data_IF_596234124392
#
_entry.id   IF_596234124392
#
_cell.length_a   1.000
_cell.length_b   1.000
_cell.length_c   1.000
_cell.angle_alpha   90.00
_cell.angle_beta   90.00
_cell.angle_gamma   90.00
#
_symmetry.space_group_name_H-M   'P 1'
#
loop_
_entity.id
_entity.type
_entity.pdbx_description
1 polymer ?
#
# COMPACT_ATOMS: atom_id res chain seq x y z
N UNK A 1 10.09 -11.14 -14.37
CA UNK A 1 8.94 -10.62 -15.04
C UNK A 1 8.56 -11.67 -14.80
N UNK A 2 8.22 -13.30 -14.96
CA UNK A 2 7.42 -13.89 -14.44
C UNK A 2 6.55 -13.82 -12.72
N UNK A 3 7.32 -13.92 -11.98
CA UNK A 3 6.90 -13.54 -10.74
C UNK A 3 5.43 -12.68 -10.35
N UNK A 4 5.99 -11.39 -11.15
CA UNK A 4 5.48 -10.00 -10.96
C UNK A 4 3.86 -10.54 -12.11
N UNK A 5 4.20 -11.15 -13.03
CA UNK A 5 2.78 -11.62 -14.33
C UNK A 5 1.84 -12.27 -13.20
N UNK A 6 2.57 -13.19 -12.75
CA UNK A 6 1.84 -14.29 -11.27
C UNK A 6 0.46 -13.21 -10.23
N UNK A 7 2.21 -12.33 -9.89
CA UNK A 7 1.17 -11.59 -8.84
C UNK A 7 0.16 -10.93 -9.83
N UNK A 8 0.48 -10.17 -10.74
CA UNK A 8 -0.72 -9.31 -11.62
C UNK A 8 -2.04 -10.09 -12.19
N UNK A 9 -1.66 -11.43 -12.35
CA UNK A 9 -2.79 -12.44 -12.66
C UNK A 9 -3.60 -12.74 -11.68
N UNK A 10 -3.22 -12.72 -10.50
CA UNK A 10 -3.72 -12.69 -9.20
C UNK A 10 -4.36 -11.63 -8.89
N UNK A 11 -4.23 -10.46 -8.79
CA UNK A 11 -4.90 -9.10 -8.92
C UNK A 11 -5.66 -9.49 -9.85
N UNK A 12 -5.92 -9.52 -10.97
CA UNK A 12 -6.79 -9.64 -12.51
C UNK A 12 -7.83 -10.31 -11.60
N UNK A 13 -7.61 -11.86 -11.89
CA UNK A 13 -8.29 -13.08 -11.35
C UNK A 13 -9.25 -12.59 -9.71
N UNK A 14 -8.79 -11.76 -8.85
CA UNK A 14 -9.47 -11.64 -7.31
C UNK A 14 -10.29 -10.19 -7.99
N UNK A 15 -10.00 -9.18 -8.69
CA UNK A 15 -11.21 -8.21 -9.07
C UNK A 15 -12.22 -8.53 -10.03
N UNK A 16 -11.81 -9.58 -10.72
CA UNK A 16 -12.49 -9.93 -12.59
C UNK A 16 -14.04 -10.48 -11.68
N UNK A 17 -15.13 -9.48 -12.49
CA UNK A 17 -16.56 -10.11 -12.06
C UNK A 17 -16.65 -9.15 -10.64
N UNK A 18 -15.79 -8.91 -9.99
CA UNK A 18 -16.53 -8.35 -8.64
C UNK A 18 -16.33 -7.05 -8.77
N UNK A 19 -15.64 -6.02 -8.75
CA UNK A 19 -15.42 -4.52 -9.26
C UNK A 19 -14.85 -3.98 -10.42
N UNK A 20 -15.36 -3.06 -10.77
CA UNK A 20 -14.50 -2.05 -11.79
C UNK A 20 -13.26 -2.15 -11.42
N UNK A 21 -12.32 -1.85 -11.73
CA UNK A 21 -10.73 -1.88 -12.02
C UNK A 21 -9.82 -1.39 -12.88
N UNK A 22 -8.53 -0.83 -12.70
CA UNK A 22 -7.83 -0.49 -13.93
C UNK A 22 -6.32 -0.66 -13.41
N UNK A 23 -5.59 -1.93 -14.02
CA UNK A 23 -3.98 -2.00 -14.10
C UNK A 23 -3.52 -1.02 -14.81
N UNK A 24 -2.80 -0.45 -13.54
CA UNK A 24 -1.78 1.08 -13.91
C UNK A 24 -0.61 0.57 -14.73
N UNK A 25 0.24 0.06 -14.00
CA UNK A 25 1.73 -0.28 -14.25
C UNK A 25 1.95 -1.79 -12.92
N UNK A 26 3.25 -2.44 -14.00
CA UNK A 26 3.76 -3.53 -12.77
C UNK A 26 4.58 -4.56 -14.01
N UNK A 27 3.43 -4.37 -14.90
CA UNK A 27 3.50 -5.34 -16.31
C UNK A 27 4.25 -4.92 -17.41
N UNK A 28 4.54 -3.63 -17.63
CA UNK A 28 5.29 -3.14 -18.65
C UNK A 28 6.42 -3.01 -19.08
N UNK A 29 7.31 -2.75 -20.25
CA UNK A 29 8.70 -2.36 -20.47
C UNK A 29 9.48 -1.76 -19.64
N UNK A 30 9.17 -0.62 -19.26
CA UNK A 30 8.86 0.41 -18.19
C UNK A 30 9.32 -0.23 -16.75
N UNK A 31 8.47 -1.48 -16.46
CA UNK A 31 8.61 -1.72 -14.99
C UNK A 31 9.71 -2.53 -14.35
N UNK A 32 10.16 -2.03 -13.51
CA UNK A 32 11.41 -2.03 -12.95
C UNK A 32 11.17 -3.88 -11.83
N UNK A 33 12.36 -4.35 -11.85
CA UNK A 33 12.38 -5.93 -11.07
C UNK A 33 11.70 -5.39 -9.81
N UNK A 34 12.14 -4.79 -9.11
CA UNK A 34 11.83 -4.06 -7.52
C UNK A 34 10.20 -3.16 -7.74
N UNK A 35 9.41 -2.84 -8.80
CA UNK A 35 8.82 -1.87 -9.04
C UNK A 35 7.77 -2.58 -8.23
N UNK A 36 6.23 -1.87 -8.03
CA UNK A 36 4.99 -1.92 -7.80
C UNK A 36 4.33 -2.25 -9.12
N UNK A 37 3.04 -3.12 -8.21
CA UNK A 37 1.90 -3.37 -9.35
C UNK A 37 0.91 -2.19 -8.75
N UNK A 38 0.50 -1.10 -9.39
CA UNK A 38 -0.31 -0.48 -9.33
C UNK A 38 -1.66 -0.61 -9.54
N UNK A 39 -2.80 -0.33 -8.96
CA UNK A 39 -4.42 -0.66 -9.69
C UNK A 39 -5.33 0.42 -9.28
N UNK A 40 -5.55 0.99 -10.18
CA UNK A 40 -6.88 2.19 -9.78
C UNK A 40 -8.19 1.00 -9.40
N UNK A 41 -8.68 1.85 -8.42
CA UNK A 41 -10.44 1.42 -8.26
C UNK A 41 -11.23 2.28 -7.91
N UNK A 42 -12.49 2.03 -8.31
CA UNK A 42 -13.46 3.23 -7.63
C UNK A 42 -13.21 3.91 -6.16
N UNK A 43 -13.71 5.12 -5.73
CA UNK A 43 -13.49 5.67 -4.42
C UNK A 43 -14.32 4.80 -3.27
N UNK A 44 -13.66 4.59 -2.08
CA UNK A 44 -13.92 3.40 -1.42
C UNK A 44 -14.11 1.96 -1.24
N UNK A 45 -13.50 1.40 -2.96
CA UNK A 45 -13.65 0.31 -3.05
C UNK A 45 -12.35 -0.37 -2.82
N UNK A 46 -11.24 0.68 -2.42
CA UNK A 46 -9.70 -0.40 -2.10
C UNK A 46 -9.43 -0.90 -0.74
N UNK A 47 -9.79 -1.19 0.04
CA UNK A 47 -10.19 -2.25 1.00
C UNK A 47 -11.03 -3.16 0.37
N UNK A 48 -11.60 -3.41 -0.11
CA UNK A 48 -12.44 -4.24 -0.73
C UNK A 48 -11.37 -5.41 -1.19
N UNK A 49 -11.03 -4.17 -2.76
CA UNK A 49 -10.28 -4.79 -3.33
C UNK A 49 -8.46 -5.57 -2.45
N UNK A 50 -8.36 -4.85 -1.71
CA UNK A 50 -7.62 -5.90 -0.62
C UNK A 50 -7.72 -6.51 -0.06
N UNK A 51 -8.76 -6.74 0.05
CA UNK A 51 -9.46 -8.01 0.95
C UNK A 51 -9.79 -9.33 -0.16
N UNK A 52 -10.34 -9.11 -1.14
CA UNK A 52 -10.69 -9.71 -2.76
C UNK A 52 -9.16 -10.42 -3.06
N UNK A 53 -7.74 -9.75 -3.13
CA UNK A 53 -6.54 -10.01 -3.22
C UNK A 53 -5.68 -10.99 -2.23
N UNK A 54 -6.25 -10.36 -1.02
CA UNK A 54 -5.55 -11.13 -0.05
C UNK A 54 -6.04 -12.48 -0.06
N UNK A 55 -7.91 -12.88 -0.25
CA UNK A 55 -8.46 -14.10 0.10
C UNK A 55 -7.67 -14.66 -1.04
N UNK A 56 -7.17 -14.07 -2.40
CA UNK A 56 -6.82 -14.85 -3.76
C UNK A 56 -5.46 -15.19 -3.17
N UNK A 57 -4.68 -14.38 -2.61
CA UNK A 57 -3.33 -14.77 -2.58
C UNK A 57 -3.24 -16.20 -1.57
N UNK A 58 -4.20 -15.86 -0.69
CA UNK A 58 -4.02 -17.37 0.29
C UNK A 58 -4.43 -18.80 -0.26
N UNK A 59 -5.61 -18.32 -1.22
CA UNK A 59 -5.88 -19.64 -2.36
C UNK A 59 -4.94 -20.26 -3.31
N UNK A 60 -3.83 -19.30 -4.01
CA UNK A 60 -3.06 -19.38 -4.54
C UNK A 60 -1.47 -19.89 -4.06
N UNK A 61 -1.43 -19.94 -2.43
CA UNK A 61 0.00 -20.23 -2.16
C UNK A 61 0.62 -18.86 -1.95
N UNK A 62 0.00 -17.67 -2.06
CA UNK A 62 1.41 -16.62 -1.73
C UNK A 62 0.72 -16.27 -0.02
N UNK A 63 1.78 -16.01 0.57
CA UNK A 63 1.84 -15.18 1.95
C UNK A 63 1.58 -13.37 2.25
N UNK A 64 0.53 -12.69 3.08
CA UNK A 64 1.05 -11.58 3.06
C UNK A 64 1.79 -11.07 4.20
N UNK A 65 3.31 -10.28 3.78
CA UNK A 65 3.97 -10.31 4.50
C UNK A 65 3.31 -8.52 5.15
N UNK A 66 2.70 -7.91 4.78
CA UNK A 66 2.07 -6.67 5.52
C UNK A 66 1.24 -5.77 4.55
N UNK A 67 0.55 -5.56 5.13
CA UNK A 67 -0.22 -3.89 4.68
C UNK A 67 -0.18 -2.89 5.06
N UNK A 68 -0.72 -1.62 4.62
CA UNK A 68 -0.63 -0.60 4.75
C UNK A 68 -1.79 0.57 4.02
N UNK A 69 -2.41 1.77 5.11
CA UNK A 69 -2.78 2.29 4.46
C UNK A 69 -2.44 3.99 4.61
N UNK A 70 -2.43 4.62 3.76
CA UNK A 70 -2.28 6.41 3.65
C UNK A 70 -3.48 6.88 3.20
N UNK A 71 -4.67 6.40 2.93
CA UNK A 71 -6.24 6.89 3.24
C UNK A 71 -6.32 7.47 1.64
N UNK A 72 -5.08 7.45 1.00
CA UNK A 72 -5.29 7.49 -0.37
C UNK A 72 -5.20 6.30 -1.75
N UNK A 73 -4.19 5.45 -0.89
CA UNK A 73 -3.99 4.49 -1.19
C UNK A 73 -3.64 3.22 -0.22
N UNK A 74 -4.10 2.24 -0.27
CA UNK A 74 -3.95 0.67 -0.01
C UNK A 74 -3.24 0.06 -0.23
N UNK A 75 -2.48 -0.72 0.73
CA UNK A 75 -1.22 -1.77 -0.16
C UNK A 75 -1.17 -2.96 1.18
N UNK A 76 -0.87 -3.77 0.09
CA UNK A 76 -0.19 -5.31 0.32
C UNK A 76 1.14 -5.68 -0.02
N UNK A 77 1.61 -6.19 0.48
CA UNK A 77 3.25 -6.84 0.38
C UNK A 77 2.69 -8.33 0.08
N UNK A 78 2.47 -8.53 -0.65
CA UNK A 78 2.51 -10.39 -1.42
C UNK A 78 3.86 -10.79 -1.26
N UNK A 79 4.08 -12.30 -0.45
CA UNK A 79 5.28 -12.93 -0.97
C UNK A 79 4.96 -14.26 -1.56
N UNK A 80 5.63 -14.75 -2.65
CA UNK A 80 5.50 -15.83 -3.25
C UNK A 80 6.45 -17.46 -2.22
N UNK A 81 5.44 -18.05 -1.98
CA UNK A 81 6.07 -19.24 -0.85
C UNK A 81 6.87 -19.93 -1.68
N UNK A 82 7.93 -19.77 -1.58
CA UNK A 82 9.24 -20.73 -2.31
C UNK A 82 9.04 -20.95 -4.31
N UNK A 83 9.70 -20.15 -4.90
CA UNK A 83 9.85 -20.19 -6.17
C UNK A 83 10.85 -20.74 -6.50
N UNK A 84 10.33 -21.45 -7.86
CA UNK A 84 11.18 -22.27 -8.43
C UNK A 84 13.27 -22.10 -8.31
N UNK A 85 13.01 -21.09 -7.66
CA UNK A 85 14.89 -20.25 -7.08
C UNK A 85 14.97 -20.82 -5.65
N UNK A 86 13.95 -21.46 -4.81
CA UNK A 86 14.33 -22.08 -3.22
C UNK A 86 14.23 -20.66 -2.67
N UNK A 87 13.99 -19.48 -3.10
CA UNK A 87 14.10 -18.20 -3.13
C UNK A 87 12.84 -17.05 -2.59
N UNK A 88 12.17 -16.57 -1.63
CA UNK A 88 11.29 -16.16 -0.97
C UNK A 88 11.20 -14.57 -2.32
N UNK A 89 10.14 -14.53 -2.93
CA UNK A 89 10.38 -12.85 -3.68
C UNK A 89 9.12 -12.60 -3.43
N UNK A 90 8.79 -11.03 -3.00
CA UNK A 90 8.12 -10.07 -2.67
C UNK A 90 7.68 -9.00 -3.65
N UNK A 91 6.44 -8.52 -3.68
CA UNK A 91 5.52 -7.60 -4.90
C UNK A 91 4.80 -6.81 -3.73
N UNK A 92 5.18 -5.38 -3.34
CA UNK A 92 3.71 -4.55 -3.18
C UNK A 92 2.67 -3.91 -4.22
N UNK A 93 1.72 -4.15 -3.91
CA UNK A 93 0.40 -3.95 -4.54
C UNK A 93 -0.23 -2.91 -4.33
N UNK A 94 -0.25 -1.44 -5.14
CA UNK A 94 -0.71 -0.80 -4.66
C UNK A 94 -2.20 0.02 -5.49
N UNK A 95 -3.11 -0.54 -4.26
CA UNK A 95 -4.66 0.33 -4.67
C UNK A 95 -4.95 1.32 -4.16
N UNK A 96 -5.04 2.36 -5.73
CA UNK A 96 -5.21 3.60 -5.95
C UNK A 96 -6.67 3.98 -5.32
N UNK A 97 -7.10 4.42 -4.49
CA UNK A 97 -8.71 4.60 -4.01
C UNK A 97 -9.58 5.80 -4.45
N UNK A 98 -9.37 5.44 -5.46
CA UNK A 98 -9.87 7.06 -6.86
C UNK A 98 -8.53 7.40 -6.67
N UNK A 99 -9.00 8.78 -7.74
CA UNK A 99 -8.11 9.86 -8.97
C UNK A 99 -8.23 11.42 -7.80
N UNK A 100 -8.72 11.94 -6.69
CA UNK A 100 -8.81 12.09 -5.81
C UNK A 100 -7.84 12.80 -5.23
N UNK A 101 -6.92 13.91 -5.38
CA UNK A 101 -5.55 14.07 -4.74
C UNK A 101 -5.93 13.97 -2.76
N UNK A 102 -4.87 13.11 -2.29
CA UNK A 102 -5.07 12.56 -0.98
C UNK A 102 -6.87 12.09 -0.48
N UNK A 103 -7.32 11.54 -1.98
CA UNK A 103 -8.60 11.27 -1.47
C UNK A 103 -9.62 12.53 -0.40
N UNK A 104 -9.60 13.18 -0.69
CA UNK A 104 -10.49 14.38 -0.56
C UNK A 104 -11.52 14.75 -1.07
N UNK A 105 -12.62 15.26 -1.00
CA UNK A 105 -13.58 15.88 -2.23
C UNK A 105 -14.50 14.32 -2.94
N UNK A 106 -15.21 14.96 -3.78
CA UNK A 106 -16.13 13.70 -4.75
C UNK A 106 -15.76 12.77 -5.56
N UNK A 107 -14.62 12.81 -5.93
CA UNK A 107 -13.53 11.95 -6.78
C UNK A 107 -14.38 12.48 -8.01
N UNK A 108 -14.89 13.00 -8.57
CA UNK A 108 -15.75 13.09 -10.28
C UNK A 108 -14.80 12.41 -11.54
N UNK A 109 -13.52 12.55 -10.87
CA UNK A 109 -13.02 12.07 -12.42
C UNK A 109 -12.52 10.64 -11.88
N UNK A 110 -12.42 9.53 -11.10
CA UNK A 110 -12.28 8.39 -10.93
C UNK A 110 -13.47 8.20 -12.28
N UNK A 111 -14.88 8.36 -11.80
CA UNK A 111 -16.07 7.93 -12.66
C UNK A 111 -15.77 8.21 -14.10
N UNK A 112 -15.24 9.59 -14.46
CA UNK A 112 -15.04 9.66 -15.69
C UNK A 112 -13.94 8.77 -16.39
N UNK A 113 -12.84 8.70 -15.81
CA UNK A 113 -11.75 7.29 -16.26
C UNK A 113 -12.18 6.05 -16.30
N UNK A 114 -12.96 5.22 -15.60
CA UNK A 114 -13.89 4.51 -15.93
C UNK A 114 -14.53 4.17 -16.64
N UNK A 115 -15.53 5.43 -17.07
CA UNK A 115 -16.39 5.60 -18.33
C UNK A 115 -15.65 5.95 -19.78
N UNK A 116 -14.24 6.59 -19.56
CA UNK A 116 -13.22 6.62 -20.64
C UNK A 116 -12.57 5.03 -20.94
N UNK A 117 -12.32 4.36 -19.81
CA UNK A 117 -12.29 3.17 -19.99
C UNK A 117 -13.23 2.05 -20.90
N UNK A 118 -14.88 2.86 -20.84
CA UNK A 118 -15.49 0.97 -21.48
C UNK A 118 -15.27 1.95 -22.74
N UNK A 119 -15.01 3.35 -22.96
CA UNK A 119 -15.35 3.98 -24.31
C UNK A 119 -14.12 4.18 -25.32
N UNK A 120 -13.21 4.31 -24.71
CA UNK A 120 -11.63 4.53 -25.09
C UNK A 120 -10.80 3.44 -24.98
N UNK A 121 -10.99 2.45 -24.42
CA UNK A 121 -10.42 1.07 -23.38
C UNK A 121 -9.23 1.57 -23.07
N UNK A 122 -8.25 0.12 -22.47
CA UNK A 122 -7.59 0.31 -21.39
C UNK A 122 -6.07 1.22 -22.03
N UNK A 123 -5.26 0.83 -23.26
CA UNK A 123 -4.26 1.74 -23.00
C UNK A 123 -3.97 3.33 -22.85
N UNK A 124 -5.32 3.89 -23.46
CA UNK A 124 -5.48 5.29 -23.65
C UNK A 124 -6.35 5.62 -21.94
N UNK A 125 -6.74 5.26 -21.07
CA UNK A 125 -6.92 5.14 -20.12
C UNK A 125 -5.71 4.69 -18.77
N UNK A 126 -4.87 3.88 -19.25
CA UNK A 126 -3.82 3.89 -18.31
C UNK A 126 -2.67 5.29 -18.83
N UNK A 127 -2.81 6.06 -19.94
CA UNK A 127 -2.32 6.86 -20.17
C UNK A 127 -2.65 7.73 -19.39
N UNK A 128 -4.00 8.03 -19.38
CA UNK A 128 -4.44 9.54 -18.97
C UNK A 128 -4.29 9.49 -17.39
N UNK A 129 -4.70 8.08 -16.17
CA UNK A 129 -4.42 8.05 -15.03
C UNK A 129 -2.69 8.53 -14.83
N UNK A 130 -1.95 7.74 -15.70
CA UNK A 130 -0.35 8.16 -15.28
C UNK A 130 0.11 8.99 -15.71
N UNK A 131 -0.22 10.03 -16.42
CA UNK A 131 -0.36 11.28 -16.30
C UNK A 131 -0.62 12.31 -14.97
N UNK A 132 -1.98 12.00 -14.78
CA UNK A 132 -3.29 12.66 -13.68
C UNK A 132 -2.52 12.40 -12.41
N UNK A 133 -1.81 11.00 -12.04
CA UNK A 133 -1.43 10.58 -10.97
C UNK A 133 0.63 11.56 -10.71
N UNK A 134 1.19 11.49 -11.50
CA UNK A 134 2.56 12.12 -12.13
C UNK A 134 1.91 13.85 -11.58
N UNK A 135 1.50 14.07 -11.89
CA UNK A 135 1.11 15.94 -12.41
C UNK A 135 0.65 16.09 -10.87
N UNK A 136 -0.25 15.30 -10.31
CA UNK A 136 -1.14 16.14 -9.10
C UNK A 136 0.00 15.36 -7.85
N UNK A 137 1.12 14.17 -8.24
CA UNK A 137 1.81 13.82 -6.41
C UNK A 137 3.08 14.98 -7.19
N UNK A 138 3.67 14.40 -8.35
CA UNK A 138 4.69 14.93 -7.92
C UNK A 138 5.23 16.41 -9.29
N UNK A 139 4.04 16.80 -9.67
CA UNK A 139 3.92 17.81 -11.19
C UNK A 139 4.14 17.60 -12.18
N UNK A 140 5.20 16.84 -12.19
CA UNK A 140 5.99 16.22 -13.63
C UNK A 140 6.17 14.89 -14.00
N UNK A 141 6.46 14.43 -14.87
CA UNK A 141 6.68 13.14 -15.51
C UNK A 141 8.15 13.10 -15.97
N UNK A 142 9.12 12.10 -15.30
CA UNK A 142 10.02 11.61 -15.55
C UNK A 142 10.34 10.77 -17.28
N UNK A 143 11.39 11.15 -17.90
CA UNK A 143 11.35 10.84 -19.43
C UNK A 143 11.22 9.28 -19.45
N UNK A 144 11.11 8.43 -18.63
CA UNK A 144 10.34 6.93 -18.83
C UNK A 144 8.79 6.73 -18.24
N UNK A 145 8.33 8.27 -17.70
CA UNK A 145 6.97 8.16 -17.24
C UNK A 145 6.04 8.74 -19.24
N UNK A 146 6.86 10.08 -18.90
CA UNK A 146 6.45 10.37 -20.58
C UNK A 146 6.37 9.65 -21.48
N UNK A 147 7.76 8.58 -21.47
CA UNK A 147 7.60 7.68 -22.90
C UNK A 147 6.64 6.65 -22.87
N UNK A 148 5.97 6.31 -21.55
CA UNK A 148 4.85 5.47 -21.39
C UNK A 148 3.39 5.91 -21.64
N UNK A 149 3.29 7.42 -20.74
CA UNK A 149 2.07 7.90 -21.43
C UNK A 149 1.74 7.89 -22.55
N UNK A 150 2.64 9.10 -23.51
CA UNK A 150 2.38 8.84 -24.78
C UNK A 150 2.86 8.07 -25.90
N UNK A 151 3.15 7.19 -25.87
CA UNK A 151 2.82 5.77 -26.09
C UNK A 151 1.60 5.30 -26.57
N UNK A 152 1.21 5.39 -25.15
CA UNK A 152 -0.43 4.74 -25.58
C UNK A 152 -1.33 6.03 -25.41
N UNK A 153 -1.56 7.17 -25.41
CA UNK A 153 -2.18 8.11 -25.44
C UNK A 153 -1.50 10.05 -26.19
N UNK A 154 -2.25 10.19 -26.90
CA UNK A 154 -1.99 11.29 -27.90
C UNK A 154 -2.52 12.47 -26.75
N UNK A 155 -1.29 13.47 -26.87
CA UNK A 155 -1.70 14.85 -26.50
C UNK A 155 -3.13 15.69 -26.64
N UNK A 156 -3.58 14.99 -28.04
CA UNK A 156 -4.68 15.87 -28.07
C UNK A 156 -5.85 15.32 -27.90
N UNK A 157 -5.67 13.80 -27.42
CA UNK A 157 -7.08 12.64 -26.73
C UNK A 157 -6.68 13.73 -25.27
N UNK A 158 -5.12 13.47 -24.47
CA UNK A 158 -5.46 14.20 -23.31
C UNK A 158 -6.20 15.45 -23.00
N UNK A 159 -5.77 15.93 -24.02
CA UNK A 159 -6.22 18.08 -23.55
C UNK A 159 -8.00 17.68 -23.85
N UNK A 160 -8.86 16.79 -24.65
CA UNK A 160 -10.12 16.93 -25.03
C UNK A 160 -10.29 16.20 -23.99
N UNK A 161 -9.94 14.80 -23.20
CA UNK A 161 -10.36 14.72 -21.85
C UNK A 161 -10.53 16.07 -20.84
N UNK A 162 -8.90 16.75 -20.55
CA UNK A 162 -8.48 17.89 -19.64
C UNK A 162 -10.35 18.35 -19.82
N UNK A 163 -10.74 19.37 -20.69
CA UNK A 163 -11.11 19.74 -21.41
C UNK A 163 -12.33 19.61 -20.79
N UNK A 164 -13.37 18.38 -21.01
CA UNK A 164 -14.60 17.42 -20.86
C UNK A 164 -14.90 17.67 -19.49
N UNK A 165 -13.67 17.37 -18.78
CA UNK A 165 -13.44 16.69 -17.47
C UNK A 165 -13.43 18.53 -16.24
N UNK A 166 -13.00 19.57 -17.20
CA UNK A 166 -13.16 20.82 -16.58
C UNK A 166 -11.12 20.98 -15.88
N UNK A 167 -10.45 19.91 -15.99
CA UNK A 167 -9.09 19.87 -15.68
C UNK A 167 -8.40 20.90 -16.22
N UNK A 168 -7.41 22.14 -15.11
CA UNK A 168 -7.17 22.89 -15.58
C UNK A 168 -5.61 22.61 -16.30
N UNK A 169 -5.44 22.35 -17.05
CA UNK A 169 -4.07 21.91 -18.03
C UNK A 169 -4.20 22.52 -19.86
N UNK A 170 -2.99 23.44 -19.43
CA UNK A 170 -2.74 23.77 -20.81
C UNK A 170 -2.41 22.44 -21.49
N UNK A 171 -2.03 22.51 -23.07
CA UNK A 171 -1.71 21.87 -24.05
C UNK A 171 -0.18 21.81 -24.03
N UNK A 172 0.34 22.63 -24.03
CA UNK A 172 1.58 23.23 -23.71
C UNK A 172 2.51 22.41 -22.09
N UNK A 173 1.05 21.90 -20.96
CA UNK A 173 1.59 21.54 -19.88
C UNK A 173 1.53 20.04 -19.88
N UNK A 174 0.56 19.62 -20.95
CA UNK A 174 0.41 18.44 -21.37
C UNK A 174 1.78 17.81 -22.07
N UNK A 175 1.98 18.61 -23.16
CA UNK A 175 3.01 18.62 -24.08
C UNK A 175 4.26 18.42 -23.07
N UNK A 176 4.51 19.17 -22.41
CA UNK A 176 5.87 19.22 -21.36
C UNK A 176 5.63 18.27 -20.24
N UNK A 177 4.81 17.64 -20.35
CA UNK A 177 4.59 16.89 -19.23
C UNK A 177 4.61 17.37 -17.75
N UNK A 178 4.68 18.79 -17.56
CA UNK A 178 5.23 19.35 -15.98
C UNK A 178 4.23 20.81 -16.48
N UNK A 179 3.44 20.95 -14.99
CA UNK A 179 2.66 22.22 -13.84
C UNK A 179 3.83 22.97 -13.43
N UNK A 180 3.44 23.87 -13.14
CA UNK A 180 4.11 24.80 -11.75
C UNK A 180 3.52 24.20 -10.69
N UNK A 181 3.75 24.63 -9.38
CA UNK A 181 3.30 24.84 -8.29
C UNK A 181 1.61 25.07 -7.73
N UNK A 182 1.22 26.60 -8.79
CA UNK A 182 -0.31 26.95 -9.08
C UNK A 182 -1.47 25.88 -9.56
N UNK A 183 -0.48 25.85 -10.59
CA UNK A 183 -1.24 24.67 -11.36
C UNK A 183 -1.38 23.26 -11.14
N UNK A 184 -0.85 22.38 -10.30
CA UNK A 184 -0.75 21.64 -9.68
C UNK A 184 -1.92 21.54 -8.44
N UNK A 185 -1.66 22.74 -7.80
CA UNK A 185 -3.02 23.07 -6.75
C UNK A 185 -4.45 23.09 -7.25
N UNK A 186 -4.24 24.09 -8.60
CA UNK A 186 -5.23 23.90 -8.83
C UNK A 186 -5.57 22.77 -9.99
N UNK A 187 -4.98 21.72 -9.88
CA UNK A 187 -5.12 20.54 -10.70
C UNK A 187 -6.09 19.43 -9.67
N UNK A 188 -5.12 19.58 -7.89
CA UNK A 188 -5.31 18.93 -6.97
C UNK A 188 -6.87 19.54 -7.16
N UNK A 189 -7.10 20.45 -6.83
CA UNK A 189 -8.35 21.08 -6.23
C UNK A 189 -9.58 20.79 -7.53
N UNK A 190 -9.59 20.81 -8.38
CA UNK A 190 -9.88 19.84 -9.91
C UNK A 190 -10.81 18.68 -9.43
N UNK A 191 -9.48 17.86 -9.20
CA UNK A 191 -9.46 16.38 -9.20
C UNK A 191 -10.53 16.25 -7.95
N UNK A 192 -10.15 16.61 -7.22
CA UNK A 192 -11.07 16.30 -5.82
C UNK A 192 -12.58 17.27 -6.60
N UNK A 193 -13.20 17.23 -7.17
CA UNK A 193 -15.12 18.17 -7.51
C UNK A 193 -14.86 19.47 -7.02
N UNK A 194 -13.67 20.10 -6.65
CA UNK A 194 -13.82 21.15 -5.47
C UNK A 194 -13.80 22.79 -6.60
N UNK A 195 -15.10 23.39 -6.70
CA UNK A 195 -15.30 24.50 -7.09
C UNK A 195 -14.95 25.31 -6.72
N UNK A 196 -14.81 27.19 -6.60
CA UNK A 196 -14.67 28.46 -6.55
C UNK A 196 -14.42 28.26 -4.85
N UNK A 197 -16.40 28.39 -5.11
CA UNK A 197 -16.48 28.47 -3.76
C UNK A 197 -16.67 27.62 -2.59
N UNK A 198 -15.96 26.33 -2.74
CA UNK A 198 -16.26 24.87 -1.95
C UNK A 198 -13.88 25.12 -1.58
N UNK A 199 -13.46 26.20 -2.54
CA UNK A 199 -11.86 25.97 -2.33
C UNK A 199 -11.44 26.46 -0.86
N UNK A 200 -12.29 27.38 0.03
CA UNK A 200 -11.74 27.41 1.23
C UNK A 200 -11.64 26.46 2.53
N UNK A 201 -13.12 25.76 1.90
CA UNK A 201 -13.90 24.47 3.24
C UNK A 201 -12.64 23.17 2.60
N UNK A 202 -11.83 23.18 1.38
CA UNK A 202 -11.21 22.28 0.80
C UNK A 202 -9.84 22.47 1.27
N UNK A 203 -9.15 23.47 1.10
CA UNK A 203 -8.17 23.95 2.24
C UNK A 203 -7.56 23.84 3.24
N UNK A 204 -9.00 24.57 4.06
CA UNK A 204 -9.29 23.87 5.97
C UNK A 204 -8.93 22.08 6.16
N UNK A 205 -10.00 21.62 5.04
CA UNK A 205 -9.14 20.53 4.89
C UNK A 205 -8.11 19.56 4.41
N UNK A 206 -7.60 19.64 3.77
CA UNK A 206 -6.24 19.50 3.47
C UNK A 206 -5.40 20.14 4.65
N UNK A 207 -5.41 21.08 4.69
CA UNK A 207 -4.04 21.72 6.19
C UNK A 207 -4.62 20.88 7.35
N UNK A 208 -5.99 20.53 7.72
CA UNK A 208 -6.43 19.68 8.58
C UNK A 208 -5.51 18.14 8.40
N UNK A 209 -6.11 17.83 7.39
CA UNK A 209 -5.46 16.27 7.00
C UNK A 209 -3.93 16.24 7.01
N UNK A 210 -3.48 17.14 6.47
CA UNK A 210 -1.85 17.46 6.70
C UNK A 210 -1.37 17.15 8.08
N UNK A 211 -2.07 18.37 9.49
CA UNK A 211 -1.75 18.12 10.03
C UNK A 211 -1.85 17.32 11.00
N UNK A 212 -3.01 16.49 11.16
CA UNK A 212 -3.17 15.72 11.83
C UNK A 212 -3.03 14.11 11.01
N UNK A 213 -2.67 13.83 9.85
CA UNK A 213 -2.00 12.99 9.32
C UNK A 213 -2.01 11.43 9.83
N UNK A 214 -0.49 12.05 10.94
CA UNK A 214 -0.32 10.55 11.59
C UNK A 214 -0.86 10.88 12.85
N UNK A 215 -2.46 11.30 13.61
CA UNK A 215 -3.22 11.20 14.12
C UNK A 215 -4.41 10.79 13.77
N UNK A 216 -4.67 10.33 12.12
CA UNK A 216 -5.57 9.50 11.60
C UNK A 216 -5.59 8.38 11.39
N UNK A 217 -6.44 7.23 12.34
CA UNK A 217 -5.94 6.44 11.93
C UNK A 217 -6.22 5.16 10.67
N UNK A 218 -5.62 4.25 10.33
CA UNK A 218 -5.47 3.56 9.38
C UNK A 218 -6.90 2.75 9.54
N UNK A 219 -7.72 2.58 7.92
CA UNK A 219 -9.08 1.79 8.19
C UNK A 219 -8.45 0.21 8.59
N UNK A 220 -7.56 -0.26 8.95
CA UNK A 220 -7.47 -1.32 9.36
C UNK A 220 -6.53 -0.78 11.06
N UNK A 221 -6.92 -1.76 11.68
CA UNK A 221 -6.15 -1.74 13.33
C UNK A 221 -4.78 -2.49 12.92
N UNK A 222 -3.71 -1.68 13.36
CA UNK A 222 -2.51 -1.99 13.48
C UNK A 222 -2.38 -3.23 14.36
N UNK A 223 -1.31 -3.97 14.01
CA UNK A 223 -1.09 -5.31 14.55
C UNK A 223 0.41 -5.12 14.88
N UNK A 224 0.90 -5.90 16.01
CA UNK A 224 2.20 -5.84 16.74
C UNK A 224 2.92 -7.40 16.87
N UNK A 225 3.78 -8.04 16.64
CA UNK A 225 3.63 -9.62 16.34
C UNK A 225 5.18 -9.46 17.43
N UNK A 226 5.04 -10.02 18.28
CA UNK A 226 5.63 -11.06 19.03
C UNK A 226 6.20 -11.96 18.97
N UNK A 227 7.76 -12.07 18.68
CA UNK A 227 8.10 -13.18 18.51
C UNK A 227 9.14 -13.83 19.76
N UNK A 228 8.42 -14.95 19.93
CA UNK A 228 9.49 -15.73 21.21
C UNK A 228 9.99 -17.14 21.14
N UNK A 229 10.34 -18.23 21.97
CA UNK A 229 10.77 -19.16 21.63
C UNK A 229 12.15 -19.72 20.80
N UNK A 230 12.65 -19.41 20.11
CA UNK A 230 13.43 -19.29 19.29
C UNK A 230 14.81 -18.34 20.06
N UNK A 231 16.14 -18.81 19.93
CA UNK A 231 17.06 -17.94 20.24
C UNK A 231 17.31 -16.47 19.82
N UNK A 232 18.22 -15.81 20.18
CA UNK A 232 18.41 -14.22 19.98
C UNK A 232 18.91 -14.22 18.46
N UNK A 233 20.32 -15.26 18.49
CA UNK A 233 20.79 -15.38 17.06
C UNK A 233 19.77 -15.53 16.24
N UNK A 234 18.95 -16.75 16.43
CA UNK A 234 18.03 -17.49 15.32
C UNK A 234 16.52 -16.13 14.90
N UNK A 235 15.95 -15.38 16.03
CA UNK A 235 15.37 -14.51 15.95
C UNK A 235 15.71 -13.66 14.98
N UNK A 236 16.86 -12.87 15.14
CA UNK A 236 17.75 -11.68 15.15
C UNK A 236 17.87 -12.41 13.29
N UNK A 237 18.22 -13.50 13.17
CA UNK A 237 18.07 -14.23 11.70
C UNK A 237 16.62 -13.91 10.53
N UNK A 238 15.64 -14.30 11.46
CA UNK A 238 14.34 -14.46 11.32
C UNK A 238 14.02 -12.83 11.05
N UNK A 239 14.24 -11.80 11.74
CA UNK A 239 14.34 -10.50 11.51
C UNK A 239 14.70 -9.48 10.55
N UNK A 240 16.23 -10.26 10.11
CA UNK A 240 16.90 -9.44 8.86
C UNK A 240 16.14 -10.42 7.70
N UNK A 241 15.56 -11.80 8.01
CA UNK A 241 15.22 -11.86 6.47
C UNK A 241 14.03 -11.45 6.08
N UNK A 242 13.15 -11.41 7.03
CA UNK A 242 11.42 -10.51 6.64
C UNK A 242 11.98 -9.04 6.38
N UNK A 243 12.93 -8.56 6.81
CA UNK A 243 13.22 -7.11 6.29
C UNK A 243 13.46 -6.66 4.82
N UNK A 244 14.00 -7.84 4.57
CA UNK A 244 14.61 -8.07 3.43
C UNK A 244 13.83 -7.96 2.14
N UNK A 245 12.85 -9.31 2.58
CA UNK A 245 11.61 -9.11 1.88
C UNK A 245 10.53 -8.10 1.82
N UNK A 246 10.66 -7.18 2.62
CA UNK A 246 9.88 -6.18 2.75
C UNK A 246 10.12 -4.91 2.25
N UNK A 247 11.78 -4.70 2.60
CA UNK A 247 12.13 -3.93 1.62
C UNK A 247 12.73 -3.98 0.10
N UNK A 248 13.36 -5.72 -0.14
CA UNK A 248 12.86 -5.46 -1.79
C UNK A 248 11.93 -5.42 -2.70
N UNK A 249 10.76 -5.39 -1.61
CA UNK A 249 9.27 -5.50 -3.08
C UNK A 249 8.68 -3.86 -2.88
N UNK A 250 9.78 -3.00 -2.07
CA UNK A 250 9.86 -1.24 -2.10
C UNK A 250 8.48 -0.99 -1.02
N UNK A 251 8.21 -1.75 0.09
CA UNK A 251 7.18 -1.72 1.10
C UNK A 251 7.75 -0.81 2.22
N UNK A 252 7.34 -0.64 3.18
CA UNK A 252 7.56 0.71 3.92
C UNK A 252 8.10 -0.76 5.11
N UNK A 253 9.19 -0.44 5.84
CA UNK A 253 10.30 -1.36 6.70
C UNK A 253 9.78 -1.39 7.77
N UNK A 254 9.24 -2.80 8.18
CA UNK A 254 8.65 -3.08 9.46
C UNK A 254 9.20 -2.45 10.82
N UNK A 255 9.04 -1.54 11.71
CA UNK A 255 9.93 -1.56 12.85
C UNK A 255 10.37 -3.14 13.32
N UNK A 256 11.50 -3.15 13.80
CA UNK A 256 12.18 -4.59 14.38
C UNK A 256 12.97 -3.99 15.69
N UNK A 257 12.86 -3.85 16.81
CA UNK A 257 13.29 -3.54 17.81
C UNK A 257 12.84 -4.35 19.05
N UNK A 258 13.80 -4.06 20.53
CA UNK A 258 13.19 -4.83 21.30
C UNK A 258 12.03 -4.13 22.58
N UNK A 259 11.38 -4.46 22.88
CA UNK A 259 10.37 -3.90 23.95
C UNK A 259 10.92 -4.20 25.39
N UNK A 260 11.74 -3.88 25.63
CA UNK A 260 12.07 -4.01 27.42
C UNK A 260 11.34 -3.80 28.19
N UNK A 261 10.98 -4.88 28.73
CA UNK A 261 10.22 -4.75 30.03
C UNK A 261 10.81 -3.99 30.85
N UNK A 262 9.98 -2.69 31.08
CA UNK A 262 10.19 -1.91 32.04
C UNK A 262 11.17 -0.11 31.44
N UNK A 263 11.63 -0.41 30.43
CA UNK A 263 12.62 0.77 30.19
C UNK A 263 11.72 1.95 28.88
N UNK A 264 10.44 1.57 28.65
CA UNK A 264 9.93 2.11 28.06
C UNK A 264 8.61 3.43 28.62
N UNK A 265 9.35 4.49 29.05
CA UNK A 265 8.07 5.29 29.44
C UNK A 265 6.78 5.91 27.92
N UNK A 266 5.86 6.43 27.93
CA UNK A 266 5.06 6.28 26.96
C UNK A 266 5.60 7.36 26.41
N UNK A 267 6.17 8.42 25.82
CA UNK A 267 7.32 9.21 25.22
C UNK A 267 8.48 8.93 24.41
N UNK A 268 8.96 7.53 24.54
CA UNK A 268 10.31 7.02 23.90
C UNK A 268 9.95 7.17 22.74
N UNK A 269 11.18 7.48 22.00
CA UNK A 269 10.97 7.80 20.36
C UNK A 269 10.57 5.98 19.94
N UNK A 270 11.33 5.20 20.49
CA UNK A 270 10.64 4.02 20.24
C UNK A 270 9.90 3.48 20.41
N UNK A 271 8.59 3.76 21.24
CA UNK A 271 7.07 3.74 21.59
C UNK A 271 6.39 4.42 20.89
N UNK A 272 7.01 5.91 20.07
CA UNK A 272 5.88 6.49 19.63
C UNK A 272 6.25 5.99 17.91
N UNK A 273 7.43 5.57 17.44
CA UNK A 273 7.53 5.13 16.17
C UNK A 273 6.25 3.52 16.15
N UNK A 274 6.92 3.03 17.22
CA UNK A 274 5.80 2.07 17.09
C UNK A 274 4.28 1.91 16.80
N UNK A 275 4.10 3.20 18.19
CA UNK A 275 2.57 3.58 17.54
C UNK A 275 2.23 3.68 16.76
N UNK A 276 2.68 5.09 16.03
CA UNK A 276 3.16 5.00 14.92
C UNK A 276 2.59 4.13 13.53
N UNK A 277 3.72 3.42 13.30
CA UNK A 277 3.82 2.55 12.27
C UNK A 277 1.85 1.81 12.56
N UNK A 278 2.00 1.02 13.54
CA UNK A 278 0.84 0.10 14.21
C UNK A 278 -0.76 1.09 13.92
N UNK A 279 -0.36 2.21 13.80
CA UNK A 279 -1.85 2.97 13.80
C UNK A 279 -2.08 3.49 12.40
N UNK A 280 -0.87 3.02 11.73
CA UNK A 280 -1.11 3.14 10.15
C UNK A 280 -1.42 1.39 9.52
N UNK A 281 -1.70 0.68 10.29
CA UNK A 281 -2.07 -0.56 10.11
C UNK A 281 -0.69 -1.63 9.79
N UNK A 282 0.36 -1.23 9.30
CA UNK A 282 1.89 -1.37 9.75
C UNK A 282 2.03 -3.04 10.03
N UNK A 283 2.59 -4.11 9.98
CA UNK A 283 3.23 -4.80 10.58
C UNK A 283 4.54 -4.31 11.01
N UNK A 284 4.11 -4.89 12.09
CA UNK A 284 5.34 -4.44 13.22
C UNK A 284 5.81 -5.53 14.14
N UNK A 285 6.96 -5.84 14.02
CA UNK A 285 7.74 -7.06 14.45
C UNK A 285 8.69 -6.59 16.22
N UNK A 286 8.68 -7.05 17.08
CA UNK A 286 8.93 -6.98 18.26
C UNK A 286 9.64 -8.21 18.73
N UNK A 287 11.02 -8.49 18.97
CA UNK A 287 11.96 -9.33 19.53
C UNK A 287 11.54 -9.46 20.82
N UNK A 288 11.32 -10.25 22.11
CA UNK A 288 11.44 -10.26 23.28
C UNK A 288 12.23 -10.79 24.00
N UNK A 289 13.13 -10.43 24.36
CA UNK A 289 14.33 -10.50 24.98
C UNK A 289 13.88 -11.35 26.71
N UNK A 290 13.22 -10.62 27.14
CA UNK A 290 12.05 -10.66 28.30
C UNK A 290 11.03 -11.60 28.34
N UNK A 291 10.74 -12.52 27.30
CA UNK A 291 9.89 -13.36 27.63
C UNK A 291 10.59 -14.72 28.42
N UNK A 292 12.00 -14.47 28.62
CA UNK A 292 12.27 -15.69 29.58
C UNK A 292 12.22 -15.08 30.91
N UNK A 293 11.82 -13.91 31.35
CA UNK A 293 10.93 -13.91 32.46
C UNK A 293 10.02 -13.92 32.66
N UNK A 294 9.23 -14.95 32.82
CA UNK A 294 8.05 -15.61 33.15
C UNK A 294 7.27 -14.17 34.31
N UNK A 295 6.24 -13.28 33.53
CA UNK A 295 5.29 -12.36 34.25
C UNK A 295 4.99 -11.32 34.65
N UNK A 296 5.65 -10.36 33.57
CA UNK A 296 5.72 -9.12 32.95
C UNK A 296 4.64 -9.09 31.83
N UNK A 297 3.20 -8.72 32.56
CA UNK A 297 2.38 -8.13 31.36
C UNK A 297 3.08 -7.09 30.24
N UNK A 298 3.42 -7.31 29.32
CA UNK A 298 3.69 -6.65 28.67
C UNK A 298 2.27 -5.43 28.62
N UNK A 299 2.34 -3.50 28.83
CA UNK A 299 1.76 -3.34 28.50
C UNK A 299 0.79 -2.89 27.49
N UNK A 300 -0.88 -3.12 27.48
CA UNK A 300 -1.37 -3.20 26.38
C UNK A 300 -1.00 -2.20 25.36
N UNK A 301 -1.32 -2.56 23.90
CA UNK A 301 -1.61 -1.59 23.19
C UNK A 301 -2.34 -0.66 23.50
N UNK A 302 -2.02 0.17 22.87
CA UNK A 302 -2.90 1.92 22.45
C UNK A 302 -4.64 0.84 22.18
N UNK A 303 -5.50 1.91 21.68
CA UNK A 303 -6.88 1.54 21.14
C UNK A 303 -6.52 1.09 20.55
N UNK A 304 -5.86 1.53 19.46
CA UNK A 304 -5.59 1.15 18.25
C UNK A 304 -4.53 0.15 17.37
N UNK A 305 -4.02 -1.00 18.27
CA UNK A 305 -2.96 -1.85 17.98
C UNK A 305 -3.71 -2.75 19.10
N UNK A 306 -3.46 -4.23 18.35
CA UNK A 306 -3.63 -5.77 19.11
C UNK A 306 -1.94 -6.12 19.12
N UNK A 307 -1.30 -6.70 20.48
CA UNK A 307 -0.51 -7.58 20.29
C UNK A 307 -1.28 -9.13 19.81
N UNK A 308 0.41 -9.86 18.88
CA UNK A 308 -0.14 -10.75 18.09
C UNK A 308 1.68 -11.92 18.86
N UNK A 309 1.39 -13.06 19.52
CA UNK A 309 2.64 -13.88 19.99
C UNK A 309 2.72 -14.49 18.67
N UNK A 310 3.39 -14.92 18.36
CA UNK A 310 4.59 -16.05 17.60
C UNK A 310 5.25 -16.89 18.63
N UNK A 311 4.85 -18.03 18.83
CA UNK A 311 5.82 -18.47 19.55
C UNK A 311 6.77 -19.75 18.27
N UNK A 312 8.17 -19.90 17.80
CA UNK A 312 8.72 -20.48 17.48
C UNK A 312 9.06 -21.79 18.20
N UNK A 313 8.96 -23.05 17.30
CA UNK A 313 9.77 -24.22 18.21
C UNK A 313 10.70 -24.88 18.04
N UNK A 314 11.28 -24.71 19.05
CA UNK A 314 12.71 -25.44 19.73
C UNK A 314 13.70 -26.17 18.54
N UNK A 315 13.00 -26.18 17.23
CA UNK A 315 14.19 -27.02 16.20
C UNK A 315 15.67 -26.29 15.92
N UNK A 316 16.57 -27.18 16.02
CA UNK A 316 17.74 -27.28 15.36
C UNK A 316 18.00 -26.41 14.62
N UNK A 317 19.05 -25.27 14.43
CA UNK A 317 19.44 -24.18 12.99
C UNK A 317 19.25 -24.90 11.56
N UNK A 318 19.80 -25.75 11.37
CA UNK A 318 19.42 -26.62 9.87
C UNK A 318 18.36 -26.86 9.32
N UNK A 319 17.33 -26.86 9.63
CA UNK A 319 15.94 -26.98 9.36
C UNK A 319 14.61 -25.71 9.76
N UNK A 320 15.49 -25.06 11.08
CA UNK A 320 14.72 -23.88 11.54
C UNK A 320 14.44 -22.68 10.94
N UNK A 321 15.32 -22.13 9.80
CA UNK A 321 15.20 -20.59 9.51
C UNK A 321 13.87 -20.57 8.53
N UNK A 322 13.69 -21.62 7.42
CA UNK A 322 12.80 -21.69 6.48
C UNK A 322 11.51 -21.84 7.44
N UNK A 323 11.11 -22.45 8.33
CA UNK A 323 10.53 -22.89 9.19
C UNK A 323 9.71 -21.75 9.77
N UNK A 324 10.72 -21.03 10.69
CA UNK A 324 10.19 -20.05 10.98
C UNK A 324 9.61 -18.44 10.48
N UNK A 325 10.13 -18.48 9.00
CA UNK A 325 9.84 -17.29 8.20
C UNK A 325 8.48 -17.56 7.50
N UNK A 326 8.18 -19.32 7.61
CA UNK A 326 6.79 -19.51 7.01
C UNK A 326 5.83 -19.89 8.06
N UNK A 327 6.65 -19.66 9.37
CA UNK A 327 5.68 -19.59 10.75
C UNK A 327 4.94 -18.25 10.86
N UNK A 328 6.33 -17.31 10.53
CA UNK A 328 5.92 -16.22 10.80
C UNK A 328 4.82 -15.21 9.93
N UNK A 329 5.13 -15.75 8.42
CA UNK A 329 4.30 -15.29 7.53
C UNK A 329 2.74 -15.85 7.43
N UNK A 330 2.42 -17.68 7.85
CA UNK A 330 1.53 -17.84 8.33
C UNK A 330 0.83 -17.27 9.12
N UNK A 331 1.20 -16.65 10.29
CA UNK A 331 0.57 -16.00 11.46
C UNK A 331 0.34 -14.46 10.68
N UNK A 332 0.97 -13.48 10.16
CA UNK A 332 0.81 -12.40 9.69
C UNK A 332 -0.28 -11.91 8.67
N UNK A 333 -0.52 -13.45 7.91
CA UNK A 333 -1.24 -13.73 6.37
C UNK A 333 -2.95 -14.09 7.12
N UNK A 334 -2.61 -14.94 8.39
CA UNK A 334 -4.37 -15.06 9.08
C UNK A 334 -4.62 -13.73 9.48
N UNK A 335 -3.71 -13.26 10.02
CA UNK A 335 -3.95 -11.84 10.74
C UNK A 335 -4.05 -10.98 10.20
N UNK A 336 -4.00 -11.06 8.76
CA UNK A 336 -4.09 -9.19 8.00
C UNK A 336 -5.75 -9.87 7.35
N UNK A 337 -5.87 -11.65 6.72
CA UNK A 337 -7.13 -11.48 6.88
C UNK A 337 -8.19 -11.49 7.43
N UNK A 338 -8.21 -12.10 8.74
CA UNK A 338 -8.95 -11.96 10.03
C UNK A 338 -8.91 -10.26 10.01
N UNK A 339 -8.19 -9.33 9.66
CA UNK A 339 -8.87 -7.96 9.92
C UNK A 339 -9.48 -7.29 8.66
N UNK A 340 -9.15 -7.85 7.37
CA UNK A 340 -10.10 -7.88 6.92
C UNK A 340 -11.37 -7.92 6.55
N UNK A 341 -11.56 -9.17 7.00
CA UNK A 341 -12.69 -10.06 7.08
C UNK A 341 -13.75 -9.41 8.23
N UNK A 342 -13.02 -9.22 9.64
CA UNK A 342 -13.77 -8.60 11.02
C UNK A 342 -14.45 -7.67 10.53
N UNK A 343 -14.59 -6.94 9.56
CA UNK A 343 -15.00 -5.72 9.42
C UNK A 343 -16.62 -5.73 8.00
N UNK A 344 -16.77 -6.77 8.23
CA UNK A 344 -17.92 -6.97 6.98
C UNK A 344 -19.41 -7.17 8.05
N UNK A 345 -18.98 -7.81 9.25
CA UNK A 345 -20.04 -7.70 10.91
C UNK A 345 -20.45 -6.24 11.19
N UNK A 346 -20.66 -5.15 10.49
CA UNK A 346 -21.32 -3.90 10.80
C UNK A 346 -22.50 -3.75 9.90
#
# INVERSE_FOLDING_TARGET
MAFKRAAADLVLTALDGQMQYLLLRGLDEFAREGGDIDVLVKRDRAREALTLVAEAAGRGGWAVAGLADIGYLTQICLVQRWGPDGRHKAVKIDLWNGMSWGALGADPLTDALFDNLETQGTADTVGLVTLLQKLLYAGYLRDGDRERVFSVCAPDRIAAFADAHGLPLSEAEIERGRIDRSARWRLRAASAGVNIVGLPAWIVKVVWRALFFTAIPSTFAGEIFRVSGADAPRRAALFENFHTIMHQSGFPEPFIGPVAAGSVGPLSRGTMRLRGQAFRGKTVLVGDASLDVRGAPARKPGLFAKWVNIQLSDVPLSSAKECDLEALLASVSNRALERLLGTRKT
#
